data_IF_712250057350
#
_entry.id   IF_712250057350
#
_cell.length_a   1.000
_cell.length_b   1.000
_cell.length_c   1.000
_cell.angle_alpha   90.00
_cell.angle_beta   90.00
_cell.angle_gamma   90.00
#
_symmetry.space_group_name_H-M   'P 1'
#
loop_
_entity.id
_entity.type
_entity.pdbx_description
1 polymer ?
#
# COMPACT_ATOMS: atom_id res chain seq x y z
N UNK A 1 -17.28 -50.14 14.62
CA UNK A 1 -16.09 -49.21 14.33
C UNK A 1 -15.99 -48.40 13.65
N UNK A 2 -16.28 -47.04 13.72
CA UNK A 2 -16.47 -45.90 12.86
C UNK A 2 -14.81 -45.51 12.75
N UNK A 3 -14.18 -45.58 11.49
CA UNK A 3 -13.25 -44.60 11.17
C UNK A 3 -13.24 -43.43 10.76
N UNK A 4 -12.28 -43.27 11.74
CA UNK A 4 -12.00 -41.14 11.44
C UNK A 4 -11.40 -40.76 10.32
N UNK A 5 -12.07 -40.37 9.86
CA UNK A 5 -11.68 -39.24 8.36
C UNK A 5 -10.82 -38.02 9.33
N UNK A 6 -9.34 -38.19 9.06
CA UNK A 6 -8.16 -37.11 9.38
C UNK A 6 -8.20 -36.81 8.74
N UNK A 7 -8.93 -35.87 7.91
CA UNK A 7 -9.29 -34.87 6.76
C UNK A 7 -7.72 -34.38 7.06
N UNK A 8 -6.53 -34.55 6.48
CA UNK A 8 -5.46 -33.48 6.94
C UNK A 8 -5.64 -32.31 6.07
N UNK A 9 -6.23 -31.30 6.42
CA UNK A 9 -6.37 -29.98 5.95
C UNK A 9 -4.85 -29.15 5.34
N UNK A 10 -4.28 -29.31 3.88
CA UNK A 10 -3.20 -29.16 4.20
C UNK A 10 -3.14 -27.29 4.11
N UNK A 11 -2.93 -26.55 4.93
CA UNK A 11 -2.84 -24.82 5.02
C UNK A 11 -1.72 -24.96 4.08
N UNK A 12 -2.63 -24.42 3.11
CA UNK A 12 -1.54 -23.77 1.69
C UNK A 12 -1.17 -22.12 2.14
N UNK A 13 0.05 -22.56 2.75
CA UNK A 13 0.75 -20.96 2.97
C UNK A 13 -0.11 -20.27 1.97
N UNK A 14 -0.73 -19.17 2.21
CA UNK A 14 -1.13 -18.04 1.46
C UNK A 14 0.10 -17.49 0.45
N UNK A 15 0.33 -16.72 -0.35
CA UNK A 15 1.44 -16.57 -0.92
C UNK A 15 1.89 -15.30 0.00
N UNK A 16 3.27 -16.03 0.36
CA UNK A 16 3.76 -14.85 0.76
C UNK A 16 4.26 -13.22 0.59
N UNK A 17 4.44 -12.40 0.94
CA UNK A 17 4.35 -11.02 0.85
C UNK A 17 5.66 -11.12 -0.19
N UNK A 18 4.90 -10.20 -1.18
CA UNK A 18 5.66 -9.84 -2.37
C UNK A 18 6.72 -9.40 -2.23
N UNK A 19 8.16 -9.32 -3.18
CA UNK A 19 9.65 -8.51 -3.05
C UNK A 19 8.38 -7.27 -3.78
N UNK A 20 9.07 -6.26 -3.18
CA UNK A 20 9.22 -5.29 -3.72
C UNK A 20 9.87 -5.02 -4.82
N UNK A 21 9.04 -3.98 -5.75
CA UNK A 21 9.46 -4.02 -7.79
C UNK A 21 11.12 -3.42 -7.19
N UNK A 22 12.21 -3.79 -7.72
CA UNK A 22 13.34 -2.95 -8.17
C UNK A 22 12.93 -2.08 -9.00
N UNK A 23 12.38 -0.45 -8.71
CA UNK A 23 12.17 0.38 -9.33
C UNK A 23 12.77 1.66 -7.92
N UNK A 24 12.55 2.50 -8.87
CA UNK A 24 12.41 4.15 -8.27
C UNK A 24 11.32 4.93 -8.63
N UNK A 25 10.92 5.71 -8.09
CA UNK A 25 9.42 6.70 -7.81
C UNK A 25 9.83 8.08 -7.34
N UNK A 26 9.53 9.46 -7.90
CA UNK A 26 9.95 10.44 -7.77
C UNK A 26 9.15 10.56 -6.57
N UNK A 27 9.05 11.52 -5.77
CA UNK A 27 8.01 12.40 -5.09
C UNK A 27 7.71 13.72 -5.27
N UNK A 28 6.97 14.61 -4.73
CA UNK A 28 6.39 15.95 -4.88
C UNK A 28 7.63 16.63 -5.48
N UNK A 29 8.96 16.56 -5.06
CA UNK A 29 9.80 17.34 -5.63
C UNK A 29 10.34 17.24 -6.58
N UNK A 30 10.75 15.39 -7.38
CA UNK A 30 10.77 15.58 -8.58
C UNK A 30 12.54 14.37 -7.68
N UNK A 31 12.63 14.32 -7.03
CA UNK A 31 13.55 13.45 -5.78
C UNK A 31 13.31 12.44 -6.19
N UNK A 32 14.07 11.01 -6.89
CA UNK A 32 13.94 9.14 -6.91
C UNK A 32 14.27 8.95 -5.80
N UNK A 33 13.31 8.10 -5.61
CA UNK A 33 13.18 7.21 -4.22
C UNK A 33 13.26 5.25 -4.96
N UNK A 34 14.40 4.90 -3.95
CA UNK A 34 14.32 3.38 -5.00
C UNK A 34 13.45 2.63 -3.67
N UNK A 35 12.15 1.94 -4.46
CA UNK A 35 11.73 1.17 -3.62
C UNK A 35 12.98 -0.18 -2.45
N UNK A 36 13.47 -0.40 -2.87
CA UNK A 36 14.57 -1.70 -2.77
C UNK A 36 14.92 -0.89 -1.40
N UNK A 37 15.22 0.15 -1.04
CA UNK A 37 15.46 1.00 0.37
C UNK A 37 14.56 0.50 1.09
N UNK A 38 13.66 0.07 0.99
CA UNK A 38 12.63 -0.47 2.04
C UNK A 38 12.18 -1.76 2.61
N UNK A 39 12.89 -2.60 1.35
CA UNK A 39 12.63 -3.98 1.80
C UNK A 39 13.02 -4.99 2.99
N UNK A 40 13.70 -4.21 4.37
CA UNK A 40 13.72 -4.47 5.17
C UNK A 40 12.79 -4.02 6.35
N UNK A 41 12.33 -2.80 5.92
CA UNK A 41 11.28 -2.13 6.58
C UNK A 41 9.59 -2.69 6.49
N UNK A 42 8.82 -2.48 7.62
CA UNK A 42 7.82 -2.83 7.68
C UNK A 42 6.78 -1.39 6.68
N UNK A 43 6.18 -1.94 5.13
CA UNK A 43 6.06 -0.94 4.62
C UNK A 43 4.36 -1.03 4.68
N UNK A 44 3.29 0.00 4.25
CA UNK A 44 2.28 0.50 3.80
C UNK A 44 2.33 0.79 2.86
N UNK A 45 1.60 0.23 1.12
CA UNK A 45 1.80 0.77 0.12
C UNK A 45 0.09 0.83 -0.92
N UNK A 46 0.08 2.33 -0.44
CA UNK A 46 -1.43 2.50 -0.87
C UNK A 46 -1.49 3.06 -2.58
N UNK A 47 -2.00 2.33 -3.46
CA UNK A 47 -1.66 3.04 -4.55
C UNK A 47 -3.36 3.93 -5.50
N UNK A 48 -3.13 5.38 -5.24
CA UNK A 48 -4.21 5.78 -5.41
C UNK A 48 -4.03 6.92 -6.28
N UNK A 49 -5.31 7.57 -6.76
CA UNK A 49 -5.58 8.83 -7.84
C UNK A 49 -6.46 9.46 -6.99
N UNK A 50 -6.41 11.28 -7.57
CA UNK A 50 -7.29 12.05 -6.88
C UNK A 50 -8.96 11.55 -7.36
N UNK A 51 -8.94 10.83 -8.43
CA UNK A 51 -10.51 10.49 -8.68
C UNK A 51 -11.15 9.67 -8.66
N UNK A 52 -9.64 8.57 -7.63
CA UNK A 52 -10.25 7.70 -7.37
C UNK A 52 -11.28 7.52 -5.41
N UNK A 53 -12.50 7.18 -5.55
CA UNK A 53 -13.54 7.57 -4.62
C UNK A 53 -13.11 7.15 -3.48
N UNK A 54 -12.81 5.79 -3.55
CA UNK A 54 -12.73 4.60 -2.19
C UNK A 54 -11.61 5.43 -1.41
N UNK A 55 -10.41 5.30 -2.24
CA UNK A 55 -8.95 5.77 -1.96
C UNK A 55 -9.17 7.14 -0.96
N UNK A 56 -9.97 8.63 -0.93
CA UNK A 56 -10.01 9.30 -0.58
C UNK A 56 -10.84 9.45 0.68
N UNK A 57 -11.70 8.33 0.77
CA UNK A 57 -12.20 7.98 2.23
C UNK A 57 -10.88 7.46 3.04
N UNK A 58 -10.05 6.39 2.55
CA UNK A 58 -9.48 6.01 3.43
C UNK A 58 -8.10 6.53 3.98
N UNK A 59 -7.87 7.93 2.94
CA UNK A 59 -6.86 8.91 3.29
C UNK A 59 -6.22 9.40 4.55
N UNK A 60 -7.59 9.83 4.92
CA UNK A 60 -7.20 10.81 6.50
C UNK A 60 -6.98 9.06 7.19
N UNK A 61 -7.73 7.81 7.29
CA UNK A 61 -7.39 6.93 8.51
C UNK A 61 -5.89 6.76 8.30
N UNK A 62 -5.44 6.49 6.98
CA UNK A 62 -4.22 6.22 6.89
C UNK A 62 -3.35 7.28 6.80
N UNK A 63 -3.66 8.53 7.34
CA UNK A 63 -2.44 9.57 7.58
C UNK A 63 -2.30 9.46 9.24
N UNK A 64 -3.59 9.11 9.78
CA UNK A 64 -3.49 8.59 11.27
C UNK A 64 -2.56 7.81 11.65
N UNK A 65 -2.77 6.82 11.13
CA UNK A 65 -1.94 5.59 10.87
C UNK A 65 -0.68 5.97 11.08
N UNK A 66 0.07 6.82 9.81
CA UNK A 66 1.64 7.44 9.65
C UNK A 66 1.69 7.35 10.78
N UNK A 67 0.97 8.72 11.57
CA UNK A 67 1.50 9.19 12.36
C UNK A 67 1.68 8.96 13.57
N UNK A 68 0.66 7.69 13.42
CA UNK A 68 0.94 7.23 15.28
C UNK A 68 1.68 5.69 14.86
N UNK A 69 1.84 5.47 14.17
CA UNK A 69 2.99 4.25 14.00
C UNK A 69 4.11 4.17 13.02
N UNK A 70 5.64 5.25 13.32
CA UNK A 70 6.55 5.63 13.10
C UNK A 70 7.65 4.52 12.49
N UNK A 71 7.34 3.61 13.42
CA UNK A 71 7.89 2.16 12.63
C UNK A 71 7.67 1.60 11.57
N UNK A 72 6.26 2.31 11.09
CA UNK A 72 5.78 1.69 9.70
C UNK A 72 6.10 2.61 8.43
N UNK A 73 6.73 2.61 7.83
CA UNK A 73 6.71 3.16 6.13
C UNK A 73 5.50 2.97 5.89
N UNK A 74 4.79 4.27 5.58
CA UNK A 74 3.80 4.33 4.54
C UNK A 74 4.32 5.05 3.63
N UNK A 75 3.92 4.73 2.15
CA UNK A 75 3.62 5.06 0.58
C UNK A 75 2.42 5.38 0.30
N UNK A 76 2.16 6.83 -0.46
CA UNK A 76 1.06 6.99 -1.33
C UNK A 76 1.28 6.76 -2.43
N UNK A 77 1.16 5.57 -3.12
CA UNK A 77 2.05 5.83 -5.15
C UNK A 77 0.61 6.85 -5.87
N UNK A 78 0.62 7.48 -6.14
CA UNK A 78 -0.19 8.68 -7.08
C UNK A 78 0.11 7.82 -8.27
N UNK A 79 -0.96 7.30 -9.32
CA UNK A 79 -1.33 6.66 -10.60
C UNK A 79 -1.49 7.87 -11.91
N UNK A 80 -0.46 8.21 -12.33
CA UNK A 80 -0.89 8.62 -13.68
C UNK A 80 -1.05 9.84 -13.54
N UNK A 81 -1.09 11.28 -12.45
CA UNK A 81 -1.19 12.29 -12.09
C UNK A 81 0.16 13.25 -11.99
N UNK A 82 -0.13 14.38 -12.33
CA UNK A 82 1.12 15.71 -12.12
C UNK A 82 1.20 15.60 -10.44
N UNK A 83 2.41 16.35 -10.25
CA UNK A 83 2.77 16.89 -8.89
C UNK A 83 1.61 17.90 -8.75
N UNK A 84 1.04 18.90 -9.20
CA UNK A 84 0.06 19.86 -9.37
C UNK A 84 -1.47 19.72 -9.12
N UNK A 85 -1.80 18.65 -9.69
CA UNK A 85 -3.17 18.21 -9.63
C UNK A 85 -3.01 17.31 -8.49
N UNK A 86 -1.98 16.57 -7.93
CA UNK A 86 -2.04 16.05 -6.25
C UNK A 86 -1.83 16.89 -5.45
N UNK A 87 -1.23 18.09 -5.58
CA UNK A 87 -1.22 19.55 -4.76
C UNK A 87 -2.53 20.32 -4.56
N UNK A 88 -3.46 20.75 -5.42
CA UNK A 88 -4.70 20.98 -5.74
C UNK A 88 -5.61 19.96 -4.62
N UNK A 89 -5.40 19.10 -5.05
CA UNK A 89 -6.28 17.90 -4.09
C UNK A 89 -5.67 18.16 -3.40
N UNK A 90 -4.70 18.26 -2.10
CA UNK A 90 -4.19 17.80 -0.81
C UNK A 90 -4.65 19.67 -0.59
N UNK A 91 -4.26 20.57 -1.08
CA UNK A 91 -5.00 21.74 -0.58
C UNK A 91 -6.16 21.49 -0.50
N UNK A 92 -7.40 20.81 -1.22
CA UNK A 92 -8.64 21.02 -1.03
C UNK A 92 -9.31 20.25 0.37
N UNK A 93 -8.77 19.11 0.19
CA UNK A 93 -8.73 18.31 1.44
C UNK A 93 -8.15 18.39 2.73
N UNK A 94 -7.07 19.18 2.78
CA UNK A 94 -6.18 19.97 4.05
C UNK A 94 -5.50 19.00 4.32
N UNK A 95 -5.32 17.98 3.39
CA UNK A 95 -4.14 16.75 4.14
C UNK A 95 -2.71 16.86 3.91
N UNK A 96 -2.25 16.63 4.94
CA UNK A 96 -0.65 16.61 5.01
C UNK A 96 0.32 15.43 4.66
N UNK A 97 -0.15 15.26 3.75
CA UNK A 97 0.64 13.86 3.15
C UNK A 97 1.50 13.35 2.35
N UNK A 98 2.24 15.43 1.99
CA UNK A 98 3.13 15.46 0.45
C UNK A 98 4.23 14.93 1.04
N UNK A 99 5.12 14.40 2.10
CA UNK A 99 6.16 14.03 2.49
C UNK A 99 6.02 12.13 1.96
N UNK A 100 4.79 10.97 2.24
CA UNK A 100 4.65 10.32 2.19
C UNK A 100 4.52 10.38 0.76
N UNK A 101 3.97 10.71 -0.43
CA UNK A 101 3.59 10.87 -1.42
C UNK A 101 4.54 10.25 -2.42
N UNK A 102 4.83 9.32 -3.26
CA UNK A 102 5.58 9.00 -4.71
C UNK A 102 4.52 8.65 -6.04
N UNK A 103 5.12 9.61 -7.21
CA UNK A 103 4.59 9.92 -8.29
C UNK A 103 5.33 8.20 -9.18
N UNK A 104 3.95 8.11 -9.87
CA UNK A 104 3.85 6.71 -11.03
C UNK A 104 3.13 7.23 -12.04
N UNK A 105 4.32 8.01 -12.42
CA UNK A 105 3.63 8.70 -14.17
C UNK A 105 3.04 7.45 -15.08
N UNK A 106 4.19 6.59 -15.17
CA UNK A 106 4.00 5.56 -15.93
C UNK A 106 2.81 4.26 -15.46
N UNK A 107 2.17 4.36 -14.43
CA UNK A 107 1.62 3.66 -13.60
C UNK A 107 2.35 1.72 -13.91
N UNK A 108 3.72 2.03 -13.64
CA UNK A 108 4.76 0.95 -13.69
C UNK A 108 4.69 0.36 -12.62
N UNK A 109 4.45 1.13 -11.51
CA UNK A 109 4.63 0.43 -10.21
C UNK A 109 3.06 -0.12 -9.73
N UNK A 110 2.22 0.20 -10.27
CA UNK A 110 1.09 -0.35 -10.38
C UNK A 110 1.22 -1.69 -11.31
N UNK A 111 1.47 -2.14 -12.36
CA UNK A 111 1.17 -3.02 -13.25
C UNK A 111 2.64 -3.99 -12.53
N UNK A 112 3.50 -3.83 -11.79
CA UNK A 112 4.04 -4.90 -10.56
C UNK A 112 3.59 -4.83 -9.79
N UNK A 113 2.52 -4.68 -8.77
CA UNK A 113 1.37 -5.14 -8.18
C UNK A 113 0.51 -5.64 -8.57
N UNK A 114 0.06 -5.82 -9.79
CA UNK A 114 -1.10 -5.80 -10.43
C UNK A 114 -1.44 -7.44 -11.04
N UNK A 115 -0.31 -7.59 -11.00
CA UNK A 115 0.06 -9.21 -11.70
C UNK A 115 -0.36 -10.44 -10.23
N UNK A 116 -0.51 -9.34 -9.00
CA UNK A 116 -0.94 -10.15 -7.80
C UNK A 116 -2.40 -9.40 -7.19
N UNK A 117 -2.75 -8.49 -7.32
CA UNK A 117 -4.20 -8.09 -7.25
C UNK A 117 -5.09 -8.42 -7.86
N UNK A 118 -5.99 -9.07 -7.59
CA UNK A 118 -7.47 -9.61 -8.26
C UNK A 118 -7.95 -8.57 -8.63
N UNK A 119 -8.77 -8.61 -9.54
CA UNK A 119 -9.47 -7.11 -9.83
C UNK A 119 -10.67 -7.40 -8.90
N UNK A 120 -11.58 -6.31 -8.28
CA UNK A 120 -12.35 -5.60 -7.06
C UNK A 120 -12.22 -5.97 -5.92
N UNK A 121 -10.86 -6.04 -4.96
CA UNK A 121 -10.43 -5.13 -3.63
C UNK A 121 -9.58 -4.85 -3.10
N UNK A 122 -9.67 -3.47 -3.41
CA UNK A 122 -8.68 -2.77 -2.47
C UNK A 122 -7.78 -3.22 -1.70
N UNK A 123 -6.77 -2.52 -1.87
CA UNK A 123 -5.39 -2.55 -0.58
C UNK A 123 -4.31 -3.49 0.58
N UNK A 124 -3.84 -3.44 0.30
CA UNK A 124 -2.80 -4.20 1.31
C UNK A 124 -2.04 -4.98 1.02
N UNK A 125 -0.44 -4.54 0.47
CA UNK A 125 0.62 -4.75 0.15
C UNK A 125 1.41 -4.82 2.41
N UNK A 126 1.06 -5.57 2.44
CA UNK A 126 1.94 -5.58 4.14
C UNK A 126 2.90 -6.43 4.00
N UNK A 127 3.97 -5.83 3.85
CA UNK A 127 5.48 -6.64 4.21
C UNK A 127 5.41 -6.85 5.33
N UNK A 128 5.94 -8.25 6.01
CA UNK A 128 6.24 -8.85 7.19
C UNK A 128 4.73 -9.03 8.33
N UNK A 129 4.39 -10.15 7.79
CA UNK A 129 3.75 -10.80 9.11
C UNK A 129 4.74 -11.36 10.34
N UNK A 130 4.71 -10.45 10.99
CA UNK A 130 5.24 -10.55 12.51
C UNK A 130 5.37 -9.39 13.58
N UNK A 131 4.56 -8.93 13.33
CA UNK A 131 4.02 -7.70 14.56
C UNK A 131 2.58 -7.65 15.34
N UNK A 132 2.08 -7.08 16.19
CA UNK A 132 0.90 -7.26 17.07
C UNK A 132 -0.43 -6.66 15.91
N UNK A 133 -1.49 -7.31 16.91
CA UNK A 133 -2.66 -7.45 16.66
C UNK A 133 -3.71 -6.15 15.91
N UNK A 134 -2.69 -5.01 15.50
CA UNK A 134 -3.72 -3.82 15.04
C UNK A 134 -3.44 -4.22 13.67
N UNK A 135 -2.88 -5.01 13.14
CA UNK A 135 -2.80 -5.62 11.08
C UNK A 135 -3.84 -6.30 11.10
N UNK A 136 -4.96 -6.49 11.82
CA UNK A 136 -6.26 -7.17 11.56
C UNK A 136 -7.26 -6.25 11.24
N UNK A 137 -7.10 -5.21 12.08
CA UNK A 137 -8.21 -4.02 11.90
C UNK A 137 -8.45 -3.11 10.17
N UNK A 138 -7.26 -3.05 9.85
CA UNK A 138 -7.27 -2.26 8.60
C UNK A 138 -7.78 -3.76 7.37
N UNK A 139 -7.88 -4.64 7.96
CA UNK A 139 -8.77 -5.73 6.83
C UNK A 139 -10.26 -6.15 7.32
N UNK A 140 -10.61 -5.08 7.97
CA UNK A 140 -12.01 -4.88 7.78
C UNK A 140 -13.10 -4.06 6.97
N UNK A 141 -13.11 -3.64 5.84
CA UNK A 141 -13.94 -3.06 5.05
C UNK A 141 -13.94 -3.59 4.17
#
# INVERSE_FOLDING_TARGET
MAAVMVSLALLVPGPLAQPLPAMALPDMNGQMHNLQDLRNQKVVINLWATWCGPCRREMPMLEQAARQNPDVRFLFVNQGESAATIENYLRQEKLDLSQWIRLDPDSTCRRSFVRAVCPQRCSLVATRCNGPRWARSVAKC
#
